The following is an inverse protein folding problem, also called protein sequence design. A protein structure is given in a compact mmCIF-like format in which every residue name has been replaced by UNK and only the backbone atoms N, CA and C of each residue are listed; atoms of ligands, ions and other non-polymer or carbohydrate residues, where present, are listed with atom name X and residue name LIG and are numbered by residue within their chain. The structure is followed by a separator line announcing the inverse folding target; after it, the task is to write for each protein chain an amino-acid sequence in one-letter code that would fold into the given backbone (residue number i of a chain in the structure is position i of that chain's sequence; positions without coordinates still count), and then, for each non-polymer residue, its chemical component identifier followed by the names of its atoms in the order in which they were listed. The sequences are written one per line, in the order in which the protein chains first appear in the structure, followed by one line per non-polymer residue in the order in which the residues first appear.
data_IF_025008796799
#
_entry.id   IF_025008796799
#
_cell.length_a   1.000
_cell.length_b   1.000
_cell.length_c   1.000
_cell.angle_alpha   90.00
_cell.angle_beta   90.00
_cell.angle_gamma   90.00
#
_symmetry.space_group_name_H-M   'P 1'
#
loop_
_entity.id
_entity.type
_entity.pdbx_description
1 polymer ?
#
# COMPACT_ATOMS: atom_id res chain seq x y z
N UNK A 1 -5.64 21.37 7.37
CA UNK A 1 -5.07 21.05 5.77
C UNK A 1 -3.83 19.99 6.34
N UNK A 2 -3.05 20.25 7.40
CA UNK A 2 -1.42 19.34 7.74
C UNK A 2 -1.81 18.09 7.23
N UNK A 3 -2.87 17.46 7.72
CA UNK A 3 -2.74 15.32 7.15
C UNK A 3 -3.08 14.98 5.95
N UNK A 4 -3.24 15.68 4.89
CA UNK A 4 -3.36 15.19 3.56
C UNK A 4 -2.16 15.20 2.89
N UNK A 5 -1.50 16.14 3.14
CA UNK A 5 0.09 16.81 3.24
C UNK A 5 1.25 16.03 3.92
N UNK A 6 0.86 15.12 4.94
CA UNK A 6 1.46 14.21 5.82
C UNK A 6 1.36 12.40 5.08
N UNK A 7 0.03 12.26 4.58
CA UNK A 7 -0.59 11.19 4.04
C UNK A 7 0.12 10.81 2.59
N UNK A 8 0.29 11.66 1.69
CA UNK A 8 0.29 11.79 0.21
C UNK A 8 1.78 11.59 0.27
N UNK A 9 2.31 11.69 0.76
CA UNK A 9 4.14 11.67 0.54
C UNK A 9 4.20 9.99 0.92
N UNK A 10 3.89 9.95 2.60
CA UNK A 10 3.60 8.65 2.59
C UNK A 10 3.08 7.66 1.54
N UNK A 11 2.18 7.68 1.28
CA UNK A 11 1.14 7.09 0.18
C UNK A 11 2.22 6.54 -1.65
N UNK A 12 2.79 8.06 -1.67
CA UNK A 12 3.66 8.21 -2.88
C UNK A 12 4.87 7.22 -2.43
N UNK A 13 5.61 7.43 -1.62
CA UNK A 13 6.83 6.65 -0.89
C UNK A 13 6.78 5.56 -1.55
N UNK A 14 5.18 4.54 -0.65
CA UNK A 14 5.00 3.14 -0.79
C UNK A 14 4.89 2.46 -2.06
N UNK A 15 4.24 3.26 -2.70
CA UNK A 15 4.16 3.25 -4.24
C UNK A 15 5.41 3.39 -5.25
N UNK A 16 6.10 4.49 -5.11
CA UNK A 16 7.21 4.33 -5.47
C UNK A 16 8.47 3.09 -4.83
N UNK A 17 8.54 2.39 -3.66
CA UNK A 17 9.41 1.86 -3.12
C UNK A 17 8.54 0.13 -3.83
N UNK A 18 7.75 0.32 -4.09
CA UNK A 18 6.99 -1.18 -4.76
C UNK A 18 7.46 -1.20 -6.13
N UNK A 19 7.14 -0.31 -6.81
CA UNK A 19 7.91 0.24 -8.33
C UNK A 19 8.87 0.25 -8.36
N UNK A 20 10.27 0.38 -7.27
CA UNK A 20 11.58 0.23 -7.56
C UNK A 20 11.27 -1.01 -7.67
N UNK A 21 10.26 -2.00 -6.61
CA UNK A 21 11.13 -3.42 -6.20
C UNK A 21 10.69 -4.26 -7.61
N UNK A 22 10.11 -3.90 -8.22
CA UNK A 22 9.34 -4.77 -9.22
C UNK A 22 9.85 -4.11 -10.88
N UNK A 23 10.85 -3.29 -10.45
CA UNK A 23 11.43 -2.67 -11.31
C UNK A 23 12.85 -2.98 -11.48
N UNK A 24 13.52 -3.56 -10.35
CA UNK A 24 14.73 -4.26 -9.62
C UNK A 24 15.50 -5.33 -11.08
N UNK A 25 14.66 -6.37 -11.62
CA UNK A 25 14.58 -7.48 -12.42
C UNK A 25 14.35 -6.51 -13.88
N UNK A 26 14.16 -5.34 -14.26
CA UNK A 26 14.06 -4.86 -15.52
C UNK A 26 13.31 -5.01 -16.25
N UNK A 27 12.31 -5.82 -15.85
CA UNK A 27 10.79 -6.41 -16.29
C UNK A 27 9.80 -6.68 -15.49
N UNK A 28 8.55 -5.96 -15.91
CA UNK A 28 7.45 -5.38 -15.18
C UNK A 28 6.57 -6.83 -15.47
N UNK A 29 6.35 -8.09 -14.87
CA UNK A 29 5.79 -9.00 -15.32
C UNK A 29 4.20 -8.65 -15.49
N UNK A 30 3.25 -9.39 -16.06
CA UNK A 30 1.91 -9.03 -16.35
C UNK A 30 1.03 -9.10 -14.95
N UNK A 31 1.69 -10.18 -13.94
CA UNK A 31 0.95 -10.30 -12.76
C UNK A 31 1.41 -9.55 -11.73
N UNK A 32 2.73 -8.63 -11.48
CA UNK A 32 3.08 -7.78 -10.87
C UNK A 32 2.46 -6.47 -11.57
N UNK A 33 2.30 -6.17 -12.78
CA UNK A 33 1.67 -5.02 -13.09
C UNK A 33 -0.22 -4.88 -12.85
N UNK A 34 -0.56 -6.61 -12.10
CA UNK A 34 -1.61 -6.46 -11.75
C UNK A 34 -1.78 -5.72 -10.11
N UNK A 35 -0.37 -6.72 -9.88
CA UNK A 35 0.01 -6.20 -8.12
C UNK A 35 0.04 -4.80 -8.01
N UNK A 36 0.70 -4.03 -8.68
CA UNK A 36 0.96 -2.60 -8.80
C UNK A 36 -0.49 -1.85 -8.94
N UNK A 37 -1.01 -1.96 -9.88
CA UNK A 37 -2.34 -1.75 -9.97
C UNK A 37 -3.44 -1.51 -8.59
N UNK A 38 -3.74 -3.05 -8.51
CA UNK A 38 -4.37 -2.95 -7.31
C UNK A 38 -3.65 -2.30 -5.93
N UNK A 39 -2.58 -1.94 -5.54
CA UNK A 39 -1.95 -1.38 -4.51
C UNK A 39 -2.53 0.02 -4.78
N UNK A 40 -2.20 0.56 -5.79
CA UNK A 40 -2.72 1.95 -6.49
C UNK A 40 -4.02 1.96 -6.28
N UNK A 41 -4.96 1.64 -6.55
CA UNK A 41 -6.54 1.72 -6.16
C UNK A 41 -6.35 1.59 -4.99
N UNK A 42 -6.20 0.66 -3.73
CA UNK A 42 -6.07 0.45 -2.85
C UNK A 42 -5.68 1.76 -1.67
N UNK A 43 -4.49 2.06 -2.51
CA UNK A 43 -3.82 3.61 -1.95
C UNK A 43 -5.13 4.69 -1.99
N UNK A 44 -5.43 4.91 -3.42
CA UNK A 44 -6.27 6.09 -3.47
C UNK A 44 -7.83 5.72 -2.62
N UNK A 45 -8.19 4.49 -2.98
CA UNK A 45 -9.49 4.90 -1.97
C UNK A 45 -8.84 4.70 -0.52
N UNK A 46 -8.12 4.36 0.06
CA UNK A 46 -7.92 5.00 1.32
C UNK A 46 -7.55 6.59 1.50
N UNK A 47 -7.01 7.29 0.48
CA UNK A 47 -6.57 8.43 0.60
C UNK A 47 -8.22 9.39 0.70
N UNK A 48 -9.29 8.51 -0.28
CA UNK A 48 -10.84 9.12 -0.38
C UNK A 48 -11.37 8.56 0.77
N UNK A 49 -11.15 7.71 2.16
CA UNK A 49 -11.69 7.27 3.24
C UNK A 49 -11.00 8.35 4.27
N UNK A 50 -9.64 8.72 3.79
CA UNK A 50 -9.32 9.61 4.70
C UNK A 50 -9.83 11.10 4.68
N UNK A 51 -9.78 11.48 3.40
CA UNK A 51 -10.53 12.86 2.74
C UNK A 51 -11.72 12.59 3.60
N UNK A 52 -12.83 12.04 3.44
CA UNK A 52 -14.02 12.13 3.78
C UNK A 52 -14.13 12.03 5.36
N UNK A 53 -13.17 10.84 6.16
CA UNK A 53 -13.59 10.86 7.52
C UNK A 53 -13.10 12.29 8.11
N UNK A 54 -12.18 13.19 7.45
CA UNK A 54 -11.65 14.16 7.84
C UNK A 54 -12.32 15.26 7.92
N UNK A 55 -13.67 15.36 6.58
CA UNK A 55 -14.81 15.94 6.54
C UNK A 55 -15.73 15.37 7.20
N UNK A 56 -15.87 14.35 7.61
CA UNK A 56 -17.36 14.05 8.43
C UNK A 56 -17.13 14.31 10.01
N UNK A 57 -16.23 14.08 10.32
CA UNK A 57 -15.90 14.07 11.88
C UNK A 57 -15.07 14.96 12.68
N UNK A 58 -14.73 16.12 11.70
CA UNK A 58 -14.39 17.19 11.92
C UNK A 58 -12.54 17.11 12.88
N UNK A 59 -12.07 15.89 12.41
CA UNK A 59 -11.03 15.25 12.95
C UNK A 59 -10.53 14.18 12.75
N UNK A 60 -9.66 13.90 12.35
CA UNK A 60 -9.11 12.50 12.28
C UNK A 60 -9.33 11.87 13.80
N UNK A 61 -10.32 10.65 13.56
CA UNK A 61 -10.40 9.53 14.55
C UNK A 61 -8.82 8.98 14.87
N UNK A 62 -8.92 8.92 15.74
CA UNK A 62 -7.45 8.61 16.29
C UNK A 62 -7.21 6.38 15.85
N UNK A 63 -7.97 5.97 15.07
CA UNK A 63 -8.12 5.01 15.13
C UNK A 63 -8.00 4.84 13.58
N UNK A 64 -8.07 5.75 12.45
CA UNK A 64 -6.79 5.72 10.93
C UNK A 64 -5.72 5.02 11.41
N UNK A 65 -6.04 3.46 11.17
CA UNK A 65 -5.56 2.75 11.80
C UNK A 65 -4.39 2.33 10.65
N UNK A 66 -3.30 2.75 10.58
CA UNK A 66 -2.02 2.47 9.50
C UNK A 66 -2.42 0.71 9.19
N UNK A 67 -2.49 0.34 10.74
CA UNK A 67 -1.84 -1.25 10.65
C UNK A 67 -3.28 -1.75 10.17
N UNK A 68 -4.68 -1.09 10.16
CA UNK A 68 -5.34 -2.01 9.36
C UNK A 68 -5.62 -1.40 8.14
N UNK A 69 -5.09 -0.57 7.75
CA UNK A 69 -4.89 -0.10 6.32
C UNK A 69 -3.71 -1.22 5.33
N UNK A 70 -2.44 -1.80 6.25
CA UNK A 70 -1.79 -2.49 5.84
C UNK A 70 -2.28 -3.64 6.00
N UNK A 71 -2.76 -4.39 6.76
CA UNK A 71 -3.55 -5.30 6.94
C UNK A 71 -4.65 -6.08 5.56
N UNK A 72 -5.32 -4.91 5.70
CA UNK A 72 -6.43 -4.73 4.02
C UNK A 72 -5.71 -4.98 3.00
N UNK A 73 -4.52 -4.02 2.33
CA UNK A 73 -3.40 -3.97 1.22
C UNK A 73 -3.13 -5.22 1.33
N UNK A 74 -2.04 -5.81 2.22
CA UNK A 74 -1.50 -7.31 2.38
C UNK A 74 -2.11 -7.96 1.81
N UNK A 75 -3.47 -8.30 2.51
CA UNK A 75 -4.62 -9.08 2.03
C UNK A 75 -5.06 -9.14 1.17
N UNK A 76 -5.60 -8.15 -0.21
CA UNK A 76 -5.68 -7.65 -1.02
C UNK A 76 -5.05 -7.99 -2.30
N UNK A 77 -3.74 -7.48 -2.13
CA UNK A 77 -2.65 -8.14 -2.84
C UNK A 77 -2.07 -9.46 -2.42
N UNK A 78 -1.87 -10.09 -1.30
CA UNK A 78 -2.15 -11.52 -1.32
C UNK A 78 -2.78 -12.59 -2.28
N UNK A 79 -4.04 -11.62 -2.06
CA UNK A 79 -5.40 -12.62 -2.73
C UNK A 79 -5.24 -12.67 -4.02
N UNK A 80 -4.61 -11.32 -4.36
CA UNK A 80 -3.84 -11.57 -6.25
C UNK A 80 -2.56 -12.47 -6.67
N UNK A 81 -2.18 -12.19 -6.12
CA UNK A 81 -0.87 -13.25 -6.25
C UNK A 81 -1.28 -14.40 -5.78
N UNK A 82 -2.40 -15.34 -4.57
CA UNK A 82 -2.99 -16.13 -4.70
C UNK A 82 -4.13 -17.12 -5.98
N UNK A 83 -4.61 -15.61 -7.24
CA UNK A 83 -5.31 -15.81 -7.67
C UNK A 83 -5.07 -17.11 -8.69
N UNK A 84 -3.70 -17.20 -9.52
CA UNK A 84 -3.26 -18.20 -10.69
C UNK A 84 -2.99 -19.36 -9.54
N UNK A 85 -2.78 -19.76 -8.41
CA UNK A 85 -3.01 -20.27 -7.67
C UNK A 85 -1.24 -20.73 -6.81
N UNK A 86 -0.38 -19.56 -7.41
CA UNK A 86 1.03 -20.18 -6.59
C UNK A 86 1.55 -18.75 -6.88
N UNK A 87 2.16 -18.22 -5.48
CA UNK A 87 2.47 -16.69 -5.20
C UNK A 87 4.33 -16.90 -6.09
N UNK A 88 4.42 -16.13 -7.39
CA UNK A 88 5.58 -16.06 -7.44
C UNK A 88 6.58 -15.24 -6.68
N UNK A 89 7.85 -15.65 -7.01
CA UNK A 89 9.02 -14.98 -6.16
C UNK A 89 9.21 -13.57 -6.25
N UNK A 90 8.80 -13.07 -7.51
CA UNK A 90 8.83 -11.35 -7.32
C UNK A 90 7.64 -11.10 -6.84
N UNK A 91 6.34 -11.76 -7.08
CA UNK A 91 5.22 -10.88 -5.71
C UNK A 91 5.17 -11.05 -4.79
N UNK A 92 6.36 -12.22 -4.10
CA UNK A 92 6.79 -12.37 -2.45
C UNK A 92 7.61 -11.31 -2.20
N UNK A 93 8.60 -10.81 -3.28
CA UNK A 93 9.44 -9.56 -2.60
C UNK A 93 8.24 -8.64 -3.01
N UNK A 94 7.66 -8.13 -3.82
CA UNK A 94 6.35 -7.03 -3.54
C UNK A 94 5.70 -6.84 -2.32
N UNK A 95 5.28 -8.46 -1.60
CA UNK A 95 4.80 -8.16 -0.63
C UNK A 95 5.57 -8.13 0.08
N UNK A 96 6.62 -8.41 0.48
CA UNK A 96 7.67 -8.04 1.56
C UNK A 96 8.37 -7.12 1.87
N UNK A 97 7.97 -6.48 0.41
CA UNK A 97 8.85 -5.21 0.16
C UNK A 97 7.01 -3.86 1.01
N UNK A 98 6.56 -4.34 0.46
CA UNK A 98 5.26 -3.51 1.32
C UNK A 98 5.07 -3.80 3.09
N UNK A 99 5.40 -5.31 3.54
CA UNK A 99 5.45 -5.12 4.79
C UNK A 99 6.69 -4.63 5.39
N UNK A 100 7.79 -4.74 4.99
CA UNK A 100 8.96 -3.57 5.48
C UNK A 100 8.57 -2.47 5.25
N UNK A 101 8.20 -1.98 4.65
CA UNK A 101 7.86 -0.10 4.21
C UNK A 101 7.09 -0.28 5.31
N UNK A 102 5.78 -0.64 5.80
CA UNK A 102 4.91 -0.33 7.04
C UNK A 102 6.02 -0.53 8.46
N UNK A 103 6.54 -1.95 8.32
CA UNK A 103 7.39 -2.11 9.65
C UNK A 103 8.43 -0.71 9.76
N UNK A 104 9.20 -0.30 8.83
CA UNK A 104 10.23 0.64 9.08
C UNK A 104 9.47 2.15 9.10
N UNK A 105 8.34 2.16 9.40
CA UNK A 105 7.09 3.67 9.25
C UNK A 105 7.15 3.66 11.12
N UNK A 106 6.52 2.39 11.09
CA UNK A 106 6.55 1.97 12.68
C UNK A 106 7.59 2.26 13.61
N UNK A 107 8.93 2.68 13.28
CA UNK A 107 10.05 3.39 14.28
C UNK A 107 10.06 4.61 14.03
N UNK A 108 9.19 5.57 13.55
CA UNK A 108 9.02 7.32 13.97
C UNK A 108 7.43 7.17 15.04
N UNK A 109 7.88 6.66 16.22
CA UNK A 109 6.99 7.12 17.39
C UNK A 109 7.56 7.54 18.55
#
# INVERSE_FOLDING_TARGET
MALKEFFRPFLSNLLDSVLQQSLEDDVITPEESVLLSQIEIDVRAFEKEIAKQIEAEGGLSKNLDTISFKNRLIDSVRKLALKDGTISRDEEAIISKLEEYFNNQSISQ
#
